data_IF_460563419103
#
_entry.id   IF_460563419103
#
_cell.length_a   1.000
_cell.length_b   1.000
_cell.length_c   1.000
_cell.angle_alpha   90.00
_cell.angle_beta   90.00
_cell.angle_gamma   90.00
#
_symmetry.space_group_name_H-M   'P 1'
#
loop_
_entity.id
_entity.type
_entity.pdbx_description
1 polymer ?
#
# COMPACT_ATOMS: atom_id res chain seq x y z
N UNK A 1 -3.33 -8.00 -19.23
CA UNK A 1 -2.29 -8.34 -17.71
C UNK A 1 -2.90 -6.62 -17.15
N UNK A 2 -3.67 -6.62 -15.92
CA UNK A 2 -4.06 -4.97 -15.44
C UNK A 2 -2.86 -5.15 -13.80
N UNK A 3 -1.87 -4.45 -13.60
CA UNK A 3 -1.68 -3.69 -12.82
C UNK A 3 -2.24 -3.02 -11.87
N UNK A 4 -2.30 -3.73 -10.53
CA UNK A 4 -3.20 -3.71 -9.37
C UNK A 4 -2.72 -3.30 -8.04
N UNK A 5 -1.24 -2.82 -8.35
CA UNK A 5 -0.22 -2.27 -7.49
C UNK A 5 0.98 -1.87 -7.75
N UNK A 6 1.47 -0.51 -7.45
CA UNK A 6 2.37 -0.08 -7.60
C UNK A 6 3.15 0.46 -6.05
N UNK A 7 4.12 0.17 -5.95
CA UNK A 7 5.28 0.76 -5.21
C UNK A 7 5.87 1.91 -5.19
N UNK A 8 5.90 2.97 -5.00
CA UNK A 8 7.00 3.76 -5.36
C UNK A 8 7.93 4.39 -4.57
N UNK A 9 9.26 4.37 -4.21
CA UNK A 9 10.44 4.57 -3.48
C UNK A 9 10.37 5.94 -3.90
N UNK A 10 10.80 6.48 -2.43
CA UNK A 10 11.43 7.93 -2.53
C UNK A 10 12.41 8.33 -3.82
N UNK A 11 12.24 9.65 -4.35
CA UNK A 11 13.10 10.23 -5.48
C UNK A 11 12.49 9.41 -6.97
N UNK A 12 11.91 8.47 -7.08
CA UNK A 12 11.37 7.98 -8.25
C UNK A 12 9.95 9.11 -8.86
N UNK A 13 10.21 9.46 -10.40
CA UNK A 13 9.33 10.06 -11.10
C UNK A 13 8.12 8.76 -11.77
N UNK A 14 7.28 9.23 -11.11
CA UNK A 14 6.14 8.58 -11.84
C UNK A 14 4.86 9.68 -12.63
N UNK A 15 4.64 8.84 -13.50
CA UNK A 15 3.62 9.52 -14.63
C UNK A 15 1.96 8.91 -14.26
N UNK A 16 1.37 9.95 -14.09
CA UNK A 16 0.16 9.76 -13.72
C UNK A 16 -0.88 10.00 -14.99
N UNK A 17 -1.74 8.63 -15.52
CA UNK A 17 -2.39 8.66 -16.34
C UNK A 17 -3.38 9.74 -16.55
N UNK A 18 -3.74 10.53 -17.18
CA UNK A 18 -4.59 11.51 -17.15
C UNK A 18 -6.31 11.36 -17.53
N UNK A 19 -7.11 12.03 -17.05
CA UNK A 19 -8.33 11.39 -16.49
C UNK A 19 -9.17 10.90 -18.21
N UNK A 20 -8.73 11.04 -19.17
CA UNK A 20 -9.35 10.32 -20.04
C UNK A 20 -8.54 9.23 -20.48
N UNK A 21 -7.56 9.07 -20.00
CA UNK A 21 -6.45 7.59 -19.95
C UNK A 21 -6.88 6.38 -18.73
N UNK A 22 -7.70 7.05 -17.63
CA UNK A 22 -8.32 6.31 -16.63
C UNK A 22 -9.78 5.81 -16.98
N UNK A 23 -10.02 4.38 -16.76
CA UNK A 23 -11.00 4.12 -17.09
C UNK A 23 -12.23 3.84 -15.87
N UNK A 24 -12.57 5.28 -16.04
CA UNK A 24 -13.25 5.52 -14.69
C UNK A 24 -12.89 5.24 -13.47
N UNK A 25 -11.66 4.23 -13.08
CA UNK A 25 -11.13 4.11 -12.10
C UNK A 25 -10.77 4.96 -11.48
N UNK A 26 -10.44 4.87 -9.96
CA UNK A 26 -10.13 5.77 -8.96
C UNK A 26 -8.43 4.91 -8.42
N UNK A 27 -7.42 5.49 -7.72
CA UNK A 27 -6.43 5.07 -7.58
C UNK A 27 -6.41 5.44 -5.78
N UNK A 28 -6.54 4.39 -4.79
CA UNK A 28 -6.37 4.31 -3.41
C UNK A 28 -4.89 3.94 -3.37
N UNK A 29 -4.57 5.13 -1.96
CA UNK A 29 -3.08 4.41 -1.65
C UNK A 29 -2.90 5.02 -0.55
N UNK A 30 -1.24 4.94 -0.03
CA UNK A 30 -0.64 5.26 1.22
C UNK A 30 0.26 6.15 0.86
N UNK A 31 0.21 7.38 1.40
CA UNK A 31 1.68 7.85 1.05
C UNK A 31 2.48 8.28 2.78
N UNK A 32 3.82 8.52 2.40
CA UNK A 32 3.93 8.38 3.95
C UNK A 32 5.65 8.45 3.68
N UNK A 33 6.48 9.17 5.02
CA UNK A 33 7.97 9.67 4.83
C UNK A 33 8.19 8.52 5.38
N UNK A 34 9.45 7.89 4.19
CA UNK A 34 10.55 6.75 5.21
C UNK A 34 10.75 6.87 6.56
N UNK A 35 10.91 7.75 7.14
CA UNK A 35 11.61 8.00 8.65
C UNK A 35 10.25 6.91 9.29
N UNK A 36 8.98 7.09 8.89
CA UNK A 36 7.94 6.20 9.93
C UNK A 36 8.45 4.93 9.76
N UNK A 37 9.12 3.95 9.31
CA UNK A 37 9.08 2.86 9.00
C UNK A 37 11.05 2.58 9.94
N UNK A 38 11.61 3.71 10.70
CA UNK A 38 12.53 3.17 11.27
C UNK A 38 12.06 2.83 12.51
N UNK A 39 13.21 1.91 12.96
CA UNK A 39 13.17 1.35 14.24
C UNK A 39 12.18 -0.27 14.27
N UNK A 40 11.77 0.23 12.79
CA UNK A 40 10.70 -1.10 12.85
C UNK A 40 10.96 -2.05 11.75
N UNK A 41 10.68 -3.56 11.37
CA UNK A 41 10.97 -4.93 10.93
C UNK A 41 10.47 -4.39 9.23
N UNK A 42 9.70 -3.08 9.01
CA UNK A 42 9.93 -2.92 7.60
C UNK A 42 10.94 -2.22 6.57
N UNK A 43 11.92 -1.10 8.13
CA UNK A 43 13.11 -1.06 7.61
C UNK A 43 13.89 -1.11 7.04
N UNK A 44 14.19 -2.52 6.70
CA UNK A 44 15.23 -3.48 5.91
C UNK A 44 14.35 -4.20 5.14
N UNK A 45 13.29 -4.11 5.26
CA UNK A 45 12.44 -5.12 4.47
C UNK A 45 11.68 -4.71 3.23
N UNK A 46 11.62 -3.36 3.06
CA UNK A 46 10.34 -3.10 2.13
C UNK A 46 11.06 -3.08 0.92
N UNK A 47 12.52 -2.65 1.06
CA UNK A 47 12.90 -2.91 -0.58
C UNK A 47 12.89 -4.75 -1.14
N UNK A 48 12.59 -5.53 -0.17
CA UNK A 48 12.28 -6.59 -0.74
C UNK A 48 11.13 -7.28 -1.21
N UNK A 49 9.85 -6.31 -1.08
CA UNK A 49 8.70 -6.24 -1.76
C UNK A 49 8.83 -5.97 -3.50
N UNK A 50 8.30 -6.89 -4.39
CA UNK A 50 7.53 -6.21 -5.36
C UNK A 50 7.16 -4.48 -5.68
N UNK A 51 8.05 -4.22 -6.82
CA UNK A 51 7.57 -2.77 -6.87
C UNK A 51 6.22 -2.92 -7.70
N UNK A 52 5.68 -3.74 -8.30
CA UNK A 52 4.85 -3.79 -9.26
C UNK A 52 4.01 -5.39 -8.76
N UNK A 53 2.31 -5.17 -9.01
CA UNK A 53 2.18 -6.39 -9.25
C UNK A 53 0.88 -6.40 -10.18
N UNK A 54 0.91 -7.46 -10.69
CA UNK A 54 0.00 -7.75 -12.22
C UNK A 54 -0.89 -8.97 -11.90
N UNK A 55 -2.72 -8.85 -12.03
CA UNK A 55 -3.21 -9.95 -12.08
C UNK A 55 -3.53 -10.46 -13.28
N UNK A 56 -3.95 -11.62 -13.80
CA UNK A 56 -3.92 -12.53 -14.36
C UNK A 56 -5.47 -11.88 -15.08
N UNK A 57 -5.97 -12.06 -13.69
CA UNK A 57 -7.78 -11.91 -13.19
C UNK A 57 -7.71 -10.17 -12.82
N UNK A 58 -8.72 -10.39 -12.35
CA UNK A 58 -9.06 -8.77 -11.12
C UNK A 58 -9.28 -9.96 -9.78
N UNK A 59 -8.92 -8.96 -9.02
CA UNK A 59 -8.80 -9.68 -7.23
C UNK A 59 -10.32 -9.86 -6.67
N UNK A 60 -10.41 -10.92 -6.13
CA UNK A 60 -11.62 -11.38 -5.72
C UNK A 60 -12.15 -10.43 -4.85
N UNK A 61 -13.75 -10.70 -4.52
CA UNK A 61 -14.22 -9.01 -4.09
C UNK A 61 -13.47 -9.61 -1.90
N UNK A 62 -13.44 -10.73 -1.68
CA UNK A 62 -12.46 -10.49 -0.67
C UNK A 62 -11.09 -10.26 -0.45
N UNK A 63 -10.40 -10.21 -1.28
CA UNK A 63 -9.21 -9.80 -1.46
C UNK A 63 -9.22 -8.27 -1.37
N UNK A 64 -10.00 -7.78 -1.95
CA UNK A 64 -10.12 -6.52 -2.08
C UNK A 64 -10.49 -5.51 -0.84
N UNK A 65 -11.73 -6.51 -0.26
CA UNK A 65 -12.03 -6.17 1.01
C UNK A 65 -10.66 -6.32 2.18
N UNK A 66 -9.97 -7.14 2.03
CA UNK A 66 -9.10 -7.62 2.52
C UNK A 66 -8.00 -5.46 2.66
N UNK A 67 -7.84 -5.52 1.44
CA UNK A 67 -6.84 -4.60 1.36
C UNK A 67 -7.41 -2.85 1.52
N UNK A 68 -8.71 -2.93 0.94
CA UNK A 68 -9.73 -1.65 1.66
C UNK A 68 -9.35 -1.67 3.41
N UNK A 69 -10.22 -3.28 3.51
CA UNK A 69 -9.59 -2.69 5.23
C UNK A 69 -8.67 -2.47 5.84
N UNK A 70 -7.59 -2.61 5.43
CA UNK A 70 -6.47 -1.89 6.02
C UNK A 70 -6.19 -0.73 5.53
N UNK A 71 -6.60 -0.07 4.58
CA UNK A 71 -6.36 1.13 3.84
C UNK A 71 -7.29 1.80 4.90
N UNK A 72 -9.01 1.62 5.50
CA UNK A 72 -9.39 2.34 6.51
C UNK A 72 -8.82 2.07 7.73
N UNK A 73 -8.67 1.24 7.79
CA UNK A 73 -7.56 0.82 9.38
C UNK A 73 -6.26 2.37 9.96
N UNK A 74 -5.33 2.13 8.48
CA UNK A 74 -4.82 3.48 8.24
C UNK A 74 -5.18 4.88 8.79
N UNK A 75 -6.33 4.60 7.85
CA UNK A 75 -7.00 6.01 7.91
C UNK A 75 -7.41 6.34 9.07
N UNK A 76 -8.21 5.88 10.21
CA UNK A 76 -8.73 5.81 10.85
C UNK A 76 -7.76 6.47 11.95
N UNK A 77 -6.18 5.84 11.98
CA UNK A 77 -5.04 5.74 12.98
C UNK A 77 -4.83 7.37 12.50
N UNK A 78 -4.94 7.81 11.48
CA UNK A 78 -4.54 8.94 11.06
C UNK A 78 -5.40 10.19 11.94
N UNK A 79 -6.48 10.04 11.71
CA UNK A 79 -7.64 11.14 12.77
C UNK A 79 -7.09 10.41 14.12
N UNK A 80 -6.50 9.91 14.70
CA UNK A 80 -6.33 9.79 15.81
C UNK A 80 -5.47 10.68 16.57
N UNK A 81 -5.50 11.23 17.86
CA UNK A 81 -4.60 11.92 18.59
C UNK A 81 -3.22 11.19 18.26
N UNK A 82 -2.28 12.11 18.17
CA UNK A 82 -0.76 11.53 17.69
C UNK A 82 -0.13 11.32 19.11
N UNK A 83 0.65 9.98 19.53
CA UNK A 83 0.95 9.68 20.65
C UNK A 83 2.09 8.35 20.29
N UNK A 84 2.78 8.10 21.70
CA UNK A 84 4.12 7.11 21.19
C UNK A 84 3.87 6.09 20.62
N UNK A 85 2.38 5.50 20.06
CA UNK A 85 1.82 4.58 19.26
C UNK A 85 1.64 4.53 17.99
N UNK A 86 1.63 6.13 17.31
CA UNK A 86 1.12 6.34 16.24
C UNK A 86 1.49 5.71 15.31
N UNK A 87 2.96 5.67 15.44
CA UNK A 87 4.10 5.40 14.19
C UNK A 87 4.08 3.99 14.19
N UNK A 88 4.22 3.03 15.52
CA UNK A 88 4.60 1.84 15.54
C UNK A 88 2.85 1.09 14.91
N UNK A 89 1.82 1.50 15.28
CA UNK A 89 0.27 1.39 14.86
C UNK A 89 0.50 1.32 12.87
N UNK A 90 0.88 2.56 12.86
CA UNK A 90 0.76 2.68 11.31
C UNK A 90 1.48 1.91 10.63
N UNK A 91 2.95 1.72 11.41
CA UNK A 91 3.77 0.75 10.54
C UNK A 91 3.50 -0.77 10.16
N UNK A 92 2.91 -1.17 11.37
CA UNK A 92 2.26 -2.78 11.49
C UNK A 92 1.13 -2.75 10.68
N UNK A 93 0.55 -1.70 10.39
CA UNK A 93 -0.74 -1.98 9.11
C UNK A 93 -0.03 -1.84 7.82
N UNK A 94 1.06 -0.63 7.61
CA UNK A 94 1.92 -1.01 5.92
C UNK A 94 2.01 -2.46 6.24
N UNK A 95 2.64 -3.03 6.67
CA UNK A 95 3.69 -4.66 6.96
C UNK A 95 2.68 -5.37 6.42
N UNK A 96 1.53 -5.20 7.20
CA UNK A 96 0.40 -6.24 7.14
C UNK A 96 -0.46 -5.87 5.47
N UNK A 97 -0.53 -5.14 5.41
CA UNK A 97 -0.81 -4.39 4.05
C UNK A 97 0.04 -5.16 3.08
N UNK A 98 1.32 -4.94 3.16
CA UNK A 98 2.52 -5.11 1.99
C UNK A 98 2.36 -6.64 2.15
N UNK A 99 2.07 -7.23 3.02
CA UNK A 99 2.20 -9.04 3.07
C UNK A 99 0.85 -9.50 2.84
N UNK A 100 0.08 -8.94 2.08
CA UNK A 100 -0.92 -9.52 1.77
C UNK A 100 -1.31 -9.16 0.34
N UNK A 101 -0.55 -7.83 -0.07
CA UNK A 101 -0.59 -7.70 -1.23
C UNK A 101 0.74 -8.55 -2.00
N UNK A 102 1.58 -9.10 -1.41
CA UNK A 102 2.55 -9.75 -1.91
C UNK A 102 2.02 -11.14 -2.27
N UNK A 103 1.44 -11.99 -0.98
CA UNK A 103 0.72 -12.78 -1.24
C UNK A 103 -0.48 -12.73 -2.44
N UNK A 104 -1.61 -12.18 -2.38
CA UNK A 104 -1.73 -11.86 -3.67
C UNK A 104 -1.50 -11.80 -5.03
N UNK A 105 0.20 -11.02 -5.34
CA UNK A 105 0.80 -10.77 -6.42
C UNK A 105 1.20 -12.47 -6.95
N UNK A 106 1.21 -13.58 -5.83
CA UNK A 106 2.07 -14.49 -6.22
C UNK A 106 0.88 -15.51 -6.60
N UNK A 107 -0.07 -15.79 -6.80
CA UNK A 107 -1.70 -16.10 -6.94
C UNK A 107 -1.89 -16.54 -8.08
#
# INVERSE_FOLDING_TARGET
EKEWLRLIYPGEVVEIPSKQQRHADYYSGVLFHPDLLCDTSLENRIETYPKRCHCRGALTEHEQQIINDNLREIGEELHHAIDRYSASIIASHIELLLNYCVRFCNQ
#
